data_IF_738703586322
#
_entry.id   IF_738703586322
#
_cell.length_a   1.000
_cell.length_b   1.000
_cell.length_c   1.000
_cell.angle_alpha   90.00
_cell.angle_beta   90.00
_cell.angle_gamma   90.00
#
_symmetry.space_group_name_H-M   'P 1'
#
loop_
_entity.id
_entity.type
_entity.pdbx_description
1 polymer ?
#
# COMPACT_ATOMS: atom_id res chain seq x y z
N UNK A 1 14.63 -9.56 -3.25
CA UNK A 1 14.13 -10.57 -2.85
C UNK A 1 12.91 -10.44 -4.31
N UNK A 2 12.42 -11.45 -5.01
CA UNK A 2 11.92 -11.49 -6.41
C UNK A 2 10.57 -12.61 -5.69
N UNK A 3 9.76 -11.95 -6.43
CA UNK A 3 7.95 -12.39 -6.63
C UNK A 3 7.72 -14.13 -6.43
N UNK A 4 8.78 -14.63 -7.47
CA UNK A 4 9.04 -15.98 -7.99
C UNK A 4 8.80 -16.78 -6.65
N UNK A 5 9.62 -16.36 -5.32
CA UNK A 5 10.08 -17.38 -4.14
C UNK A 5 8.55 -17.29 -3.33
N UNK A 6 8.04 -16.36 -3.68
CA UNK A 6 6.65 -15.98 -2.48
C UNK A 6 5.15 -15.83 -3.41
N UNK A 7 5.22 -16.02 -4.51
CA UNK A 7 3.84 -16.58 -5.37
C UNK A 7 3.52 -17.64 -5.16
N UNK A 8 2.14 -17.72 -4.94
CA UNK A 8 1.56 -19.31 -4.57
C UNK A 8 0.91 -19.77 -6.05
N UNK A 9 0.53 -21.10 -6.68
CA UNK A 9 -0.56 -20.96 -7.72
C UNK A 9 -1.57 -21.33 -6.82
N UNK A 10 -1.59 -21.78 -5.40
CA UNK A 10 -2.78 -22.16 -4.63
C UNK A 10 -3.56 -20.77 -4.33
N UNK A 11 -4.66 -20.66 -5.02
CA UNK A 11 -5.88 -19.59 -4.70
C UNK A 11 -6.49 -19.47 -5.19
N UNK A 12 -7.75 -18.81 -4.79
CA UNK A 12 -9.08 -19.35 -4.72
C UNK A 12 -9.66 -18.31 -6.00
N UNK A 13 -10.62 -19.23 -6.73
CA UNK A 13 -10.90 -18.58 -8.11
C UNK A 13 -12.71 -19.22 -8.23
N UNK A 14 -13.13 -17.92 -8.80
CA UNK A 14 -14.41 -17.95 -8.96
C UNK A 14 -14.90 -17.38 -10.73
N UNK A 15 -15.80 -17.99 -11.06
CA UNK A 15 -16.23 -17.43 -12.52
C UNK A 15 -16.97 -15.85 -12.65
N UNK A 16 -17.07 -15.36 -13.40
CA UNK A 16 -17.65 -13.81 -13.19
C UNK A 16 -19.06 -13.61 -12.76
N UNK A 17 -20.00 -14.64 -13.44
CA UNK A 17 -21.09 -15.33 -13.12
C UNK A 17 -21.20 -15.23 -12.07
N UNK A 18 -20.56 -16.04 -10.81
CA UNK A 18 -20.51 -16.26 -9.45
C UNK A 18 -21.47 -15.57 -8.61
N UNK A 19 -22.51 -15.93 -7.80
CA UNK A 19 -23.55 -15.15 -7.02
C UNK A 19 -22.56 -14.90 -6.24
N UNK A 20 -22.94 -13.11 -5.39
CA UNK A 20 -22.24 -12.88 -4.63
C UNK A 20 -22.51 -13.34 -3.00
N UNK A 21 -24.32 -14.12 -3.05
CA UNK A 21 -24.04 -14.95 -1.30
C UNK A 21 -23.22 -16.18 -1.68
N UNK A 22 -22.65 -16.86 -2.71
CA UNK A 22 -21.70 -18.01 -3.10
C UNK A 22 -20.54 -17.36 -3.05
N UNK A 23 -20.15 -16.91 -2.58
CA UNK A 23 -18.30 -15.80 -2.60
C UNK A 23 -18.44 -15.47 -1.23
N UNK A 24 -19.81 -14.81 -0.33
CA UNK A 24 -19.68 -14.74 0.70
C UNK A 24 -19.70 -15.97 1.60
N UNK A 25 -20.06 -16.90 1.50
CA UNK A 25 -19.89 -18.63 2.01
C UNK A 25 -18.29 -18.80 1.68
N UNK A 26 -17.77 -18.33 0.61
CA UNK A 26 -16.62 -18.94 0.53
C UNK A 26 -15.99 -18.15 1.52
N UNK A 27 -15.59 -17.02 1.56
CA UNK A 27 -15.18 -15.97 2.45
C UNK A 27 -15.21 -16.38 4.16
N UNK A 28 -16.36 -16.67 4.67
CA UNK A 28 -16.40 -17.44 5.60
C UNK A 28 -16.09 -18.72 5.73
N UNK A 29 -15.56 -19.85 4.68
CA UNK A 29 -15.66 -20.87 5.35
C UNK A 29 -14.16 -21.29 5.14
N UNK A 30 -13.44 -20.34 4.21
CA UNK A 30 -11.72 -20.47 3.77
C UNK A 30 -11.17 -19.35 4.05
N UNK A 31 -11.38 -17.95 4.61
CA UNK A 31 -11.27 -16.86 4.88
C UNK A 31 -10.43 -16.50 4.19
N UNK A 32 -10.10 -16.53 2.54
CA UNK A 32 -9.36 -16.10 2.15
C UNK A 32 -8.75 -14.28 1.72
N UNK A 33 -7.60 -14.23 1.29
CA UNK A 33 -7.53 -13.04 1.50
C UNK A 33 -7.98 -12.03 0.27
N UNK A 34 -8.09 -12.81 -0.73
CA UNK A 34 -9.01 -12.03 -1.62
C UNK A 34 -9.45 -13.47 -2.60
N UNK A 35 -10.38 -13.52 -3.57
CA UNK A 35 -10.34 -14.24 -4.63
C UNK A 35 -10.09 -13.94 -6.03
N UNK A 36 -9.77 -14.42 -7.06
CA UNK A 36 -9.65 -14.40 -8.23
C UNK A 36 -10.72 -14.23 -9.23
N UNK A 37 -11.16 -13.61 -9.57
CA UNK A 37 -12.14 -13.39 -10.79
C UNK A 37 -11.99 -13.52 -11.96
N UNK A 38 -12.54 -14.77 -12.38
CA UNK A 38 -12.28 -15.23 -13.92
C UNK A 38 -13.79 -15.35 -14.78
N UNK A 39 -13.23 -14.91 -16.29
CA UNK A 39 -14.58 -14.97 -17.29
C UNK A 39 -13.50 -15.32 -18.60
N UNK A 40 -14.84 -16.44 -18.99
CA UNK A 40 -14.46 -16.91 -19.99
C UNK A 40 -12.45 -17.86 -20.02
N UNK A 41 -12.56 -17.97 -18.70
CA UNK A 41 -10.87 -18.66 -18.06
C UNK A 41 -10.13 -17.59 -18.25
N UNK A 42 -10.30 -16.44 -18.98
CA UNK A 42 -9.00 -15.66 -18.38
C UNK A 42 -9.37 -14.38 -17.00
N UNK A 43 -7.95 -14.04 -16.26
CA UNK A 43 -8.28 -13.33 -15.07
C UNK A 43 -9.14 -12.10 -15.42
N UNK A 44 -10.35 -11.95 -14.70
CA UNK A 44 -11.20 -10.42 -14.57
C UNK A 44 -10.81 -9.66 -13.86
N UNK A 45 -10.50 -9.88 -12.39
CA UNK A 45 -10.24 -8.56 -11.22
C UNK A 45 -10.14 -9.90 -10.02
N UNK A 46 -10.41 -8.86 -9.25
CA UNK A 46 -10.50 -9.90 -7.67
C UNK A 46 -11.50 -9.39 -6.95
N UNK A 47 -12.20 -9.80 -5.89
CA UNK A 47 -12.67 -9.74 -4.69
C UNK A 47 -12.21 -9.73 -3.58
N UNK A 48 -12.12 -8.51 -2.91
CA UNK A 48 -11.72 -8.46 -0.98
C UNK A 48 -13.20 -8.59 -0.09
N UNK A 49 -12.88 -9.00 0.94
CA UNK A 49 -13.88 -8.24 1.89
C UNK A 49 -14.59 -7.15 1.89
N UNK A 50 -13.40 -6.27 1.51
CA UNK A 50 -14.51 -5.12 1.65
C UNK A 50 -15.22 -4.63 0.21
N UNK A 51 -15.19 -5.38 -0.95
CA UNK A 51 -16.38 -5.02 -1.90
C UNK A 51 -17.54 -5.55 -1.46
N UNK A 52 -17.29 -6.62 -0.42
CA UNK A 52 -18.81 -7.44 -0.01
C UNK A 52 -19.56 -7.03 1.07
N UNK A 53 -19.18 -5.86 1.82
CA UNK A 53 -19.82 -4.68 2.64
C UNK A 53 -20.34 -3.77 2.30
N UNK A 54 -19.57 -3.08 1.19
CA UNK A 54 -19.93 -1.94 0.44
C UNK A 54 -20.83 -1.70 -0.48
N UNK A 55 -21.33 -2.56 -0.75
CA UNK A 55 -22.34 -3.40 -1.32
C UNK A 55 -23.91 -3.41 -0.60
N UNK A 56 -24.54 -2.68 -0.66
CA UNK A 56 -26.28 -3.00 -0.67
C UNK A 56 -26.66 -4.16 -1.56
N UNK A 57 -25.58 -4.88 -2.28
CA UNK A 57 -26.17 -5.89 -2.94
C UNK A 57 -26.85 -7.42 -2.73
N UNK A 58 -27.82 -7.80 -3.58
CA UNK A 58 -28.49 -8.59 -3.14
C UNK A 58 -27.64 -9.73 -3.58
N UNK A 59 -27.62 -10.94 -2.82
CA UNK A 59 -26.77 -12.46 -2.51
C UNK A 59 -27.19 -12.70 -4.15
N UNK A 60 -27.61 -12.27 -5.05
CA UNK A 60 -27.86 -12.73 -6.41
C UNK A 60 -26.85 -11.72 -7.44
N UNK A 61 -26.48 -10.51 -6.93
CA UNK A 61 -25.91 -10.06 -7.76
C UNK A 61 -24.48 -10.72 -8.32
N UNK A 62 -23.82 -10.62 -9.20
CA UNK A 62 -22.46 -11.44 -9.96
C UNK A 62 -21.48 -10.82 -9.58
N UNK A 63 -20.17 -11.86 -9.74
CA UNK A 63 -19.00 -11.53 -9.32
C UNK A 63 -18.46 -9.88 -10.15
N UNK A 64 -18.46 -10.16 -11.47
CA UNK A 64 -18.35 -9.06 -12.41
C UNK A 64 -18.96 -7.85 -11.76
N UNK A 65 -19.84 -7.28 -11.32
CA UNK A 65 -20.39 -6.08 -10.48
C UNK A 65 -19.43 -5.63 -9.66
N UNK A 66 -19.06 -6.25 -8.54
CA UNK A 66 -18.65 -6.10 -7.26
C UNK A 66 -16.93 -5.91 -7.66
N UNK A 67 -15.97 -7.11 -8.24
CA UNK A 67 -14.74 -7.14 -9.05
C UNK A 67 -14.53 -6.43 -9.01
N UNK A 68 -12.78 -5.97 -8.35
CA UNK A 68 -12.47 -5.16 -8.48
C UNK A 68 -10.62 -5.37 -9.61
N UNK A 69 -10.21 -4.37 -10.21
CA UNK A 69 -8.94 -4.61 -10.70
C UNK A 69 -8.07 -4.54 -9.88
N UNK A 70 -7.00 -5.87 -10.06
CA UNK A 70 -5.93 -5.71 -9.22
C UNK A 70 -4.43 -5.25 -10.22
N UNK A 71 -3.56 -4.76 -9.85
CA UNK A 71 -2.32 -4.46 -10.65
C UNK A 71 -1.53 -5.95 -10.95
N UNK A 72 -1.09 -5.95 -12.22
CA UNK A 72 -0.54 -7.06 -12.82
C UNK A 72 0.99 -7.21 -12.70
N UNK A 73 1.42 -8.58 -11.62
CA UNK A 73 2.54 -8.04 -11.07
C UNK A 73 3.67 -9.07 -12.05
N UNK A 74 4.31 -8.92 -13.05
CA UNK A 74 5.52 -10.25 -13.17
C UNK A 74 6.00 -10.76 -12.57
N UNK A 75 6.87 -12.30 -12.71
CA UNK A 75 7.03 -12.97 -11.50
C UNK A 75 8.64 -12.67 -10.86
N UNK A 76 9.16 -11.73 -11.92
CA UNK A 76 10.78 -11.46 -11.79
C UNK A 76 10.50 -9.82 -11.22
N UNK A 77 9.16 -9.22 -10.87
CA UNK A 77 9.23 -8.36 -10.35
C UNK A 77 10.11 -8.36 -8.27
N UNK A 78 10.08 -7.09 -8.08
CA UNK A 78 10.75 -7.09 -6.71
C UNK A 78 9.68 -6.84 -5.82
N UNK A 79 10.11 -7.82 -4.61
CA UNK A 79 9.05 -7.62 -3.34
C UNK A 79 8.36 -6.08 -3.22
N UNK A 80 8.87 -5.24 -3.40
CA UNK A 80 9.09 -3.57 -2.51
C UNK A 80 8.19 -3.19 -3.37
N UNK A 81 8.36 -3.05 -5.09
CA UNK A 81 7.72 -2.34 -5.94
C UNK A 81 6.40 -3.55 -5.82
N UNK A 82 6.10 -4.41 -5.54
CA UNK A 82 4.90 -5.52 -5.63
C UNK A 82 3.84 -4.64 -4.31
N UNK A 83 4.97 -4.50 -3.47
CA UNK A 83 3.98 -3.98 -1.90
C UNK A 83 3.89 -2.53 -2.00
N UNK A 84 3.98 -1.81 -2.78
CA UNK A 84 4.03 -0.56 -3.46
C UNK A 84 2.13 -0.97 -4.70
N UNK A 85 2.36 -1.44 -5.64
CA UNK A 85 1.44 -1.71 -6.39
C UNK A 85 0.27 -2.44 -5.65
N UNK A 86 -0.13 -3.23 -4.59
CA UNK A 86 -0.70 -3.81 -3.38
C UNK A 86 -1.54 -2.64 -2.86
N UNK A 87 -0.55 -1.70 -2.40
CA UNK A 87 -1.08 -0.66 -1.61
C UNK A 87 -1.88 0.14 -2.39
N UNK A 88 -1.39 0.95 -3.50
CA UNK A 88 -2.29 2.24 -4.38
C UNK A 88 -3.17 1.04 -5.26
N UNK A 89 -2.96 0.29 -5.34
CA UNK A 89 -4.29 -0.65 -5.42
C UNK A 89 -5.36 -0.69 -4.60
N UNK A 90 -4.95 -0.67 -3.40
CA UNK A 90 -6.43 -0.69 -2.19
C UNK A 90 -6.26 -1.95 -2.44
N UNK A 91 -5.84 -3.23 -2.65
CA UNK A 91 -5.99 -4.60 -2.82
C UNK A 91 -4.87 -5.38 -2.31
N UNK A 92 -5.33 -6.30 -1.35
CA UNK A 92 -4.14 -7.68 -0.53
C UNK A 92 -3.78 -8.74 -1.02
N UNK A 93 -4.26 -8.93 -2.30
CA UNK A 93 -4.14 -10.15 -3.98
C UNK A 93 -3.60 -9.22 -5.08
N UNK A 94 -2.57 -9.81 -5.53
CA UNK A 94 -2.67 -9.72 -7.50
C UNK A 94 -2.15 -11.04 -8.47
N UNK A 95 -2.51 -10.97 -9.24
CA UNK A 95 -2.26 -11.65 -10.16
C UNK A 95 -1.02 -11.99 -10.69
N UNK A 96 -0.11 -12.96 -10.65
CA UNK A 96 1.22 -12.94 -11.19
C UNK A 96 1.14 -13.51 -12.03
N UNK A 97 2.14 -13.28 -13.23
CA UNK A 97 2.21 -13.69 -14.27
C UNK A 97 3.83 -14.37 -14.61
N UNK A 98 3.56 -14.96 -15.64
CA UNK A 98 5.01 -15.19 -16.55
C UNK A 98 4.36 -15.11 -17.84
N UNK A 99 5.00 -13.87 -18.43
CA UNK A 99 4.77 -12.88 -19.82
C UNK A 99 3.06 -12.88 -19.78
N UNK A 100 2.21 -13.61 -20.55
CA UNK A 100 0.94 -13.60 -20.66
C UNK A 100 0.18 -14.35 -19.90
N UNK A 101 0.54 -15.70 -18.89
CA UNK A 101 0.09 -17.18 -18.86
C UNK A 101 0.13 -16.15 -17.13
N UNK A 102 -0.72 -16.50 -16.57
CA UNK A 102 -1.50 -16.27 -15.32
C UNK A 102 -0.67 -17.50 -14.43
N UNK A 103 0.30 -17.30 -13.55
CA UNK A 103 0.95 -18.42 -13.00
C UNK A 103 0.80 -18.84 -11.60
N UNK A 104 0.04 -17.70 -10.90
CA UNK A 104 -0.47 -17.77 -9.62
C UNK A 104 -1.01 -16.24 -8.87
N UNK A 105 -0.97 -16.06 -7.53
CA UNK A 105 -1.02 -14.50 -7.23
C UNK A 105 0.24 -14.46 -5.85
N UNK A 106 0.09 -13.03 -5.23
CA UNK A 106 1.19 -12.85 -4.38
C UNK A 106 0.12 -12.15 -3.51
N UNK A 107 0.12 -12.52 -2.20
CA UNK A 107 -0.60 -11.68 -0.96
C UNK A 107 0.00 -10.57 -0.23
N UNK A 108 -0.85 -9.82 0.41
CA UNK A 108 0.07 -8.60 1.11
C UNK A 108 0.94 -9.67 2.76
N UNK A 109 -0.25 -10.96 3.07
CA UNK A 109 0.71 -11.70 4.21
C UNK A 109 1.94 -12.44 3.53
N UNK A 110 2.22 -12.52 2.28
CA UNK A 110 2.81 -13.44 1.77
C UNK A 110 4.59 -12.42 1.98
N UNK A 111 4.03 -10.98 1.47
CA UNK A 111 5.06 -10.37 1.34
C UNK A 111 5.95 -10.20 2.39
N UNK A 112 4.46 -9.94 3.45
CA UNK A 112 5.00 -9.34 5.06
C UNK A 112 5.82 -10.58 5.82
N UNK A 113 5.77 -11.60 5.12
CA UNK A 113 5.75 -12.89 5.94
C UNK A 113 7.46 -12.97 5.59
N UNK A 114 7.76 -13.04 3.79
CA UNK A 114 8.78 -12.80 3.24
C UNK A 114 10.14 -11.81 3.80
N UNK A 115 9.50 -10.38 4.31
CA UNK A 115 10.58 -9.65 5.27
C UNK A 115 10.50 -9.27 6.31
N UNK A 116 9.65 -9.99 7.33
CA UNK A 116 9.09 -10.07 8.73
C UNK A 116 11.02 -9.80 9.53
N UNK A 117 11.84 -10.55 9.04
CA UNK A 117 13.22 -10.40 9.27
C UNK A 117 13.87 -9.39 9.46
N UNK A 118 13.39 -8.12 8.94
CA UNK A 118 13.76 -7.12 8.28
C UNK A 118 12.76 -5.61 8.99
N UNK A 119 11.98 -6.26 9.84
CA UNK A 119 10.87 -5.39 10.51
C UNK A 119 11.32 -4.71 11.82
N UNK A 120 12.56 -5.25 12.34
CA UNK A 120 12.87 -5.44 13.79
C UNK A 120 13.23 -3.80 13.46
N UNK A 121 13.89 -2.95 12.91
CA UNK A 121 14.27 -1.84 12.56
C UNK A 121 13.18 -0.52 12.39
N UNK A 122 11.96 -1.33 12.25
CA UNK A 122 11.09 -0.14 12.54
C UNK A 122 9.91 -0.44 14.21
N UNK A 123 9.86 0.67 14.84
CA UNK A 123 8.78 0.72 15.62
C UNK A 123 7.50 1.10 15.68
N UNK A 124 6.54 0.43 15.93
CA UNK A 124 4.88 0.69 15.81
C UNK A 124 4.90 2.33 15.87
N UNK A 125 5.45 3.01 16.64
CA UNK A 125 5.02 4.26 16.89
C UNK A 125 5.70 5.24 15.67
N UNK A 126 6.18 4.85 14.83
CA UNK A 126 7.01 5.39 13.15
C UNK A 126 5.71 5.06 12.34
N UNK A 127 4.88 4.50 12.77
CA UNK A 127 4.11 3.63 11.46
C UNK A 127 2.75 3.96 11.36
N UNK A 128 1.80 3.78 12.74
CA UNK A 128 0.59 3.69 13.34
C UNK A 128 0.00 5.22 12.67
N UNK A 129 -1.12 4.78 12.51
CA UNK A 129 -2.14 6.23 12.15
C UNK A 129 -3.06 6.39 13.61
N UNK A 130 -2.31 8.21 13.84
CA UNK A 130 -3.47 8.63 15.30
C UNK A 130 -4.59 8.98 14.94
N UNK A 131 -4.80 9.37 13.74
CA UNK A 131 -6.47 9.79 13.48
C UNK A 131 -7.34 8.50 13.77
N UNK A 132 -8.07 8.41 14.57
CA UNK A 132 -8.49 6.83 15.01
C UNK A 132 -10.46 7.13 14.69
N UNK A 133 -10.70 6.50 14.44
CA UNK A 133 -12.03 6.65 14.12
C UNK A 133 -12.85 5.47 15.29
N UNK A 134 -13.41 5.86 15.88
CA UNK A 134 -13.88 4.75 17.34
C UNK A 134 -15.21 4.79 16.80
N UNK A 135 -15.98 3.93 17.47
CA UNK A 135 -17.63 3.75 18.16
C UNK A 135 -17.72 3.29 18.87
N UNK A 136 -19.34 3.47 19.69
CA UNK A 136 -19.42 3.68 20.88
C UNK A 136 -19.72 2.31 21.10
N UNK A 137 -20.30 1.17 22.42
CA UNK A 137 -20.20 -0.26 22.19
C UNK A 137 -21.66 -0.02 22.10
N UNK A 138 -22.23 0.70 23.10
CA UNK A 138 -23.91 0.95 22.79
C UNK A 138 -24.62 1.53 21.15
N UNK A 139 -23.92 2.02 20.61
CA UNK A 139 -24.19 2.42 19.03
C UNK A 139 -24.97 1.34 18.12
N UNK A 140 -25.75 1.98 17.58
CA UNK A 140 -26.11 0.83 16.56
C UNK A 140 -25.19 0.25 15.47
N UNK A 141 -24.83 -1.21 15.04
CA UNK A 141 -23.98 -1.80 13.73
C UNK A 141 -24.44 -1.34 12.39
N UNK A 142 -25.56 -0.14 12.39
CA UNK A 142 -25.91 0.19 10.77
C UNK A 142 -24.86 1.77 11.28
N UNK A 143 -24.97 2.34 12.54
CA UNK A 143 -23.61 3.58 12.30
C UNK A 143 -22.22 3.06 12.67
N UNK A 144 -21.70 2.08 12.72
CA UNK A 144 -20.63 1.26 12.74
C UNK A 144 -20.05 1.00 11.32
N UNK A 145 -21.15 0.23 10.22
CA UNK A 145 -21.12 0.08 8.98
C UNK A 145 -21.34 1.87 8.06
N UNK A 146 -21.64 2.55 8.54
CA UNK A 146 -21.48 3.89 8.08
C UNK A 146 -20.34 4.24 8.16
N UNK A 147 -19.65 4.65 9.61
CA UNK A 147 -18.50 4.77 9.81
C UNK A 147 -17.32 4.34 9.06
N UNK A 148 -17.48 2.62 8.41
CA UNK A 148 -16.30 1.97 7.67
C UNK A 148 -16.57 2.43 6.31
N UNK A 149 -17.98 3.05 6.03
CA UNK A 149 -17.97 3.54 4.66
C UNK A 149 -17.62 4.66 4.58
N UNK A 150 -18.00 6.03 5.07
CA UNK A 150 -17.75 7.01 4.70
C UNK A 150 -16.12 7.23 5.21
N UNK A 151 -15.39 6.62 6.17
CA UNK A 151 -13.87 6.56 6.25
C UNK A 151 -13.39 5.94 5.35
N UNK A 152 -13.79 4.50 4.92
CA UNK A 152 -12.87 3.60 3.90
C UNK A 152 -12.23 2.64 4.26
N UNK A 153 -12.28 2.35 5.75
CA UNK A 153 -11.68 1.84 6.89
C UNK A 153 -12.52 -0.14 7.26
N UNK A 154 -11.19 -0.52 7.43
CA UNK A 154 -11.92 -2.01 7.56
C UNK A 154 -12.06 -1.99 9.21
N UNK A 155 -11.76 -1.68 9.78
CA UNK A 155 -11.99 -2.02 11.70
C UNK A 155 -12.38 0.01 12.47
N UNK A 156 -12.96 -0.37 13.27
CA UNK A 156 -13.37 0.08 14.38
C UNK A 156 -13.08 -0.14 15.72
N UNK A 157 -12.32 0.61 16.38
CA UNK A 157 -12.34 0.22 18.30
C UNK A 157 -13.51 0.92 18.47
N UNK A 158 -14.24 -0.15 19.39
CA UNK A 158 -14.77 0.00 20.27
C UNK A 158 -14.59 0.50 21.53
N UNK A 159 -15.19 2.00 21.74
CA UNK A 159 -15.18 1.59 23.38
C UNK A 159 -16.31 2.38 23.92
N UNK A 160 -16.71 2.48 25.53
CA UNK A 160 -17.43 2.74 26.37
C UNK A 160 -17.67 4.56 26.21
N UNK A 161 -18.74 5.08 26.03
CA UNK A 161 -19.47 5.98 26.12
C UNK A 161 -18.58 7.11 27.01
N UNK A 162 -18.88 6.23 28.24
CA UNK A 162 -19.13 7.25 29.28
C UNK A 162 -17.38 7.09 30.28
N UNK A 163 -16.86 6.17 30.24
CA UNK A 163 -15.45 6.11 30.42
C UNK A 163 -14.14 5.84 29.11
N UNK A 164 -14.53 5.83 28.10
CA UNK A 164 -13.48 6.56 26.83
C UNK A 164 -12.38 5.46 26.61
N UNK A 165 -12.77 3.93 27.21
CA UNK A 165 -11.93 3.02 27.24
C UNK A 165 -12.78 2.27 26.58
N UNK A 166 -11.22 1.97 25.98
CA UNK A 166 -11.46 0.47 24.70
C UNK A 166 -11.78 -0.82 24.83
N UNK A 167 -13.10 -1.39 24.87
CA UNK A 167 -13.96 -2.64 25.01
C UNK A 167 -13.94 -3.51 23.88
N UNK A 168 -13.99 -3.16 22.51
CA UNK A 168 -13.54 -4.46 21.65
C UNK A 168 -13.12 -3.88 20.61
N UNK A 169 -13.27 -4.18 19.51
CA UNK A 169 -13.16 -3.95 17.93
C UNK A 169 -14.23 -4.85 17.10
N UNK A 170 -14.80 -3.67 16.20
CA UNK A 170 -15.43 -4.61 14.89
C UNK A 170 -15.10 -4.37 13.97
N UNK A 171 -15.10 -5.20 12.63
CA UNK A 171 -14.43 -5.12 11.39
C UNK A 171 -15.26 -5.58 10.20
N UNK A 172 -14.79 -5.41 8.76
CA UNK A 172 -15.80 -5.71 8.21
C UNK A 172 -15.67 -7.07 8.13
N UNK A 173 -14.98 -7.81 8.71
CA UNK A 173 -15.20 -9.32 8.86
C UNK A 173 -15.95 -10.11 9.90
N UNK A 174 -16.34 -9.33 10.90
CA UNK A 174 -17.27 -9.67 11.68
C UNK A 174 -18.90 -9.44 11.44
N UNK A 175 -18.81 -8.31 10.44
CA UNK A 175 -20.47 -7.64 10.02
C UNK A 175 -20.62 -8.78 8.69
N UNK A 176 -19.61 -9.55 7.50
CA UNK A 176 -19.71 -10.38 6.78
C UNK A 176 -20.10 -12.18 7.62
N UNK A 177 -19.19 -12.36 8.39
CA UNK A 177 -19.23 -13.74 9.14
C UNK A 177 -21.03 -13.51 10.09
N UNK A 178 -21.31 -12.48 10.52
CA UNK A 178 -22.70 -12.14 11.23
C UNK A 178 -23.79 -12.41 9.77
N UNK A 179 -23.97 -11.62 8.74
CA UNK A 179 -24.93 -11.41 7.42
C UNK A 179 -24.80 -13.19 7.24
N UNK A 180 -23.76 -14.00 7.30
CA UNK A 180 -23.79 -15.82 6.50
C UNK A 180 -24.28 -16.18 7.53
N UNK A 181 -23.73 -16.21 8.96
CA UNK A 181 -24.50 -17.21 9.81
C UNK A 181 -25.94 -17.26 10.16
N UNK A 182 -26.25 -15.65 10.01
CA UNK A 182 -28.01 -15.71 10.05
C UNK A 182 -28.97 -16.33 8.66
N UNK A 183 -28.16 -16.06 7.47
CA UNK A 183 -29.08 -16.58 6.32
C UNK A 183 -28.70 -18.39 6.45
N UNK A 184 -27.53 -18.91 7.36
CA UNK A 184 -28.04 -20.63 7.52
C UNK A 184 -28.70 -21.20 8.62
N UNK A 185 -29.08 -19.82 9.40
CA UNK A 185 -30.12 -20.91 11.10
C UNK A 185 -31.58 -19.89 9.79
N UNK A 186 -31.77 -19.68 8.97
CA UNK A 186 -33.42 -19.57 8.42
C UNK A 186 -33.62 -20.16 7.21
N UNK A 187 -35.05 -20.63 7.06
CA UNK A 187 -34.98 -21.29 5.95
C UNK A 187 -35.88 -19.58 5.19
N UNK A 188 -35.76 -20.10 4.08
CA UNK A 188 -36.40 -18.72 3.22
C UNK A 188 -37.89 -18.02 3.24
N UNK A 189 -37.38 -17.35 4.55
CA UNK A 189 -39.03 -16.05 4.56
C UNK A 189 -38.34 -15.19 5.02
N UNK A 190 -38.48 -13.89 4.45
CA UNK A 190 -38.39 -12.46 4.87
C UNK A 190 -37.29 -12.33 5.33
N UNK A 191 -35.78 -11.96 4.50
CA UNK A 191 -34.86 -11.64 4.19
C UNK A 191 -34.22 -9.51 4.58
N UNK A 192 -35.00 -8.86 4.62
CA UNK A 192 -35.61 -7.72 4.79
C UNK A 192 -35.55 -6.79 5.93
N UNK A 193 -36.74 -8.22 6.61
CA UNK A 193 -36.86 -7.68 8.31
C UNK A 193 -35.45 -8.24 9.00
N UNK A 194 -34.72 -9.24 8.89
CA UNK A 194 -33.33 -9.72 9.56
C UNK A 194 -32.22 -8.77 9.12
N UNK A 195 -31.91 -8.14 7.94
CA UNK A 195 -30.91 -7.43 7.80
C UNK A 195 -31.27 -5.90 8.26
N UNK A 196 -32.81 -5.57 8.50
CA UNK A 196 -32.72 -4.01 9.00
C UNK A 196 -33.10 -4.66 10.91
N UNK A 197 -33.05 -5.56 11.21
CA UNK A 197 -33.39 -6.08 12.77
C UNK A 197 -31.30 -5.89 12.91
N UNK A 198 -30.49 -6.55 12.39
CA UNK A 198 -29.27 -6.23 12.24
C UNK A 198 -28.76 -5.17 12.81
N UNK A 199 -29.07 -4.07 11.65
CA UNK A 199 -28.63 -2.88 11.29
C UNK A 199 -28.99 -2.18 12.92
N UNK A 200 -30.13 -2.36 13.79
CA UNK A 200 -30.46 -1.88 14.67
C UNK A 200 -29.88 -2.75 15.71
N UNK A 201 -29.50 -4.16 16.27
CA UNK A 201 -28.10 -3.84 16.98
C UNK A 201 -27.25 -3.18 18.04
N UNK A 202 -26.46 -2.99 19.18
CA UNK A 202 -25.24 -2.16 19.41
C UNK A 202 -24.74 -3.43 19.12
N UNK A 203 -23.48 -2.58 18.75
CA UNK A 203 -22.51 -2.93 18.35
C UNK A 203 -21.75 -3.98 19.11
N UNK A 204 -21.56 -3.80 20.70
CA UNK A 204 -21.41 -4.98 21.78
C UNK A 204 -21.44 -6.04 21.25
N UNK A 205 -22.70 -6.18 20.80
CA UNK A 205 -23.34 -7.84 20.73
C UNK A 205 -22.55 -8.45 19.38
N UNK A 206 -21.82 -7.47 18.80
CA UNK A 206 -21.19 -8.17 17.07
C UNK A 206 -19.20 -7.79 17.39
N UNK A 207 -18.97 -6.81 18.18
CA UNK A 207 -17.26 -6.84 18.55
C UNK A 207 -17.18 -8.18 19.13
N UNK A 208 -15.43 -8.11 19.02
CA UNK A 208 -14.51 -9.23 19.13
C UNK A 208 -13.99 -8.76 20.80
N UNK A 209 -13.94 -8.88 21.54
CA UNK A 209 -13.40 -8.89 22.68
C UNK A 209 -12.65 -10.04 23.50
N UNK A 210 -11.39 -9.93 24.14
CA UNK A 210 -10.66 -8.95 24.19
C UNK A 210 -10.07 -8.36 23.14
N UNK A 211 -9.29 -7.13 22.97
CA UNK A 211 -9.17 -6.45 21.50
C UNK A 211 -7.53 -6.94 21.83
N UNK A 212 -6.48 -7.28 20.89
CA UNK A 212 -5.38 -7.52 20.29
C UNK A 212 -4.51 -6.17 20.26
N UNK A 213 -3.66 -5.23 21.19
CA UNK A 213 -3.36 -4.55 20.90
C UNK A 213 -1.91 -4.55 20.74
N UNK A 214 -0.94 -3.64 20.14
CA UNK A 214 0.23 -3.30 19.91
C UNK A 214 0.78 -1.70 20.87
N UNK A 215 1.98 -1.80 21.19
CA UNK A 215 2.47 -0.27 22.07
C UNK A 215 3.23 0.15 21.07
N UNK A 216 3.50 1.46 21.09
CA UNK A 216 4.20 2.29 20.43
C UNK A 216 5.29 1.87 20.52
N UNK A 217 6.27 1.41 21.57
CA UNK A 217 7.53 1.31 21.81
C UNK A 217 7.90 -0.32 20.93
N UNK A 218 6.74 -0.80 20.40
CA UNK A 218 7.08 -2.20 20.18
C UNK A 218 7.76 -2.22 18.41
N UNK A 219 9.03 -3.51 18.41
CA UNK A 219 9.13 -3.20 16.64
C UNK A 219 8.31 -3.94 15.65
N UNK A 220 7.99 -3.70 14.73
CA UNK A 220 6.89 -4.30 13.66
C UNK A 220 6.98 -5.55 13.50
N UNK A 221 8.17 -5.97 13.70
CA UNK A 221 8.10 -7.89 13.00
C UNK A 221 7.64 -8.60 14.57
N UNK A 222 7.56 -7.67 16.08
CA UNK A 222 6.68 -8.38 16.69
C UNK A 222 5.16 -8.17 16.53
N UNK A 223 4.81 -7.04 16.16
CA UNK A 223 3.48 -6.69 15.43
C UNK A 223 2.84 -7.38 14.50
N UNK A 224 3.65 -7.78 13.69
CA UNK A 224 2.92 -8.48 12.33
C UNK A 224 3.15 -10.14 12.77
N UNK A 225 4.06 -10.65 13.43
CA UNK A 225 3.88 -11.93 14.16
C UNK A 225 2.77 -12.07 14.94
N UNK A 226 2.42 -10.65 15.72
CA UNK A 226 1.15 -10.95 16.60
C UNK A 226 0.15 -11.06 15.74
N UNK A 227 -0.12 -10.22 14.83
CA UNK A 227 -0.80 -10.66 13.77
C UNK A 227 -1.48 -11.43 12.45
N UNK A 228 -0.15 -12.13 12.80
CA UNK A 228 -0.25 -13.97 12.01
C UNK A 228 -0.90 -15.11 12.98
N UNK A 229 -0.16 -14.84 14.36
CA UNK A 229 -1.19 -15.76 15.47
C UNK A 229 -2.33 -15.33 15.63
N UNK A 230 -2.66 -14.00 15.15
CA UNK A 230 -4.28 -14.09 16.21
C UNK A 230 -5.30 -14.16 14.56
N UNK A 231 -4.29 -14.24 12.97
CA UNK A 231 -5.21 -14.01 11.91
C UNK A 231 -5.95 -12.36 12.00
N UNK A 232 -4.90 -11.64 12.52
CA UNK A 232 -5.26 -10.27 12.32
C UNK A 232 -4.83 -9.40 10.85
N UNK A 233 -5.37 -8.57 10.58
CA UNK A 233 -5.01 -7.75 9.68
C UNK A 233 -4.64 -6.21 10.44
N UNK A 234 -4.66 -6.17 11.52
CA UNK A 234 -4.31 -4.73 11.75
C UNK A 234 -4.77 -4.92 13.57
N UNK A 235 -3.60 -4.01 14.49
CA UNK A 235 -3.66 -3.78 15.84
C UNK A 235 -3.78 -2.61 16.73
N UNK A 236 -5.04 -3.04 17.65
CA UNK A 236 -5.03 -0.97 18.45
C UNK A 236 -3.66 -1.12 18.92
N UNK A 237 -3.49 0.62 18.79
CA UNK A 237 -2.69 1.10 19.62
C UNK A 237 -2.70 1.42 20.66
N UNK A 238 -2.00 1.19 21.80
CA UNK A 238 -2.18 1.09 23.46
C UNK A 238 -1.63 1.58 24.19
N UNK A 239 -1.03 2.89 24.54
CA UNK A 239 0.16 3.29 25.54
C UNK A 239 0.58 2.26 26.34
N UNK A 240 -0.60 1.53 27.39
CA UNK A 240 -0.17 0.54 28.27
C UNK A 240 -0.55 -1.00 28.15
N UNK A 241 -0.21 -1.89 28.77
CA UNK A 241 -0.40 -3.25 28.98
C UNK A 241 -2.12 -3.22 29.34
N UNK A 242 -2.44 -2.09 29.51
CA UNK A 242 -4.02 -2.08 30.03
C UNK A 242 -4.78 -1.94 28.80
N UNK A 243 -4.80 -1.44 28.30
CA UNK A 243 -4.80 -1.22 26.65
C UNK A 243 -6.28 -0.51 26.89
N UNK A 244 -6.54 0.46 27.64
CA UNK A 244 -7.39 0.98 28.17
C UNK A 244 -7.88 2.20 27.01
N UNK A 245 -7.21 2.75 26.99
CA UNK A 245 -6.66 4.11 26.19
C UNK A 245 -6.51 3.91 24.40
N UNK A 246 -6.96 4.41 23.39
CA UNK A 246 -6.85 4.07 22.01
C UNK A 246 -6.16 4.73 21.76
N UNK A 247 -4.56 5.04 21.08
CA UNK A 247 -3.64 5.63 20.47
C UNK A 247 -3.46 5.82 18.82
N UNK A 248 -4.09 4.72 18.63
CA UNK A 248 -3.74 4.47 17.03
C UNK A 248 -3.93 3.57 16.58
N UNK A 249 -3.81 2.91 15.53
CA UNK A 249 -3.98 1.76 14.25
C UNK A 249 -3.22 1.17 13.78
N UNK A 250 -2.36 0.30 14.02
CA UNK A 250 -1.36 -0.11 12.81
C UNK A 250 -1.73 -1.56 12.33
N UNK A 251 -1.78 -1.43 10.66
CA UNK A 251 -2.41 -2.48 9.64
C UNK A 251 -1.35 -2.56 8.97
N UNK A 252 -1.52 -4.16 7.99
CA UNK A 252 -0.88 -4.65 7.34
C UNK A 252 -0.19 -3.77 6.21
N UNK A 253 -1.40 -3.20 6.35
CA UNK A 253 -1.38 -1.65 4.45
C UNK A 253 -0.36 -1.09 5.12
N UNK A 254 0.20 -0.41 6.51
CA UNK A 254 0.57 0.74 6.93
C UNK A 254 2.08 0.27 7.04
N UNK A 255 2.38 -0.95 7.25
CA UNK A 255 3.57 -2.07 7.12
C UNK A 255 4.35 -1.86 5.59
N UNK A 256 3.18 -2.41 4.76
CA UNK A 256 3.44 -3.00 3.55
C UNK A 256 3.94 -1.02 3.02
N UNK A 257 3.36 0.02 3.57
CA UNK A 257 3.43 1.27 2.74
C UNK A 257 4.76 1.65 3.08
N UNK A 258 5.18 1.34 4.76
CA UNK A 258 6.46 1.55 5.49
C UNK A 258 7.67 0.94 4.54
N UNK A 259 7.65 -0.71 4.39
CA UNK A 259 8.46 -0.83 3.26
C UNK A 259 8.90 -0.30 2.03
N UNK A 260 7.48 0.68 1.42
CA UNK A 260 7.88 1.43 0.31
C UNK A 260 9.03 2.67 0.54
N UNK A 261 8.40 3.09 1.50
CA UNK A 261 8.92 4.42 2.38
C UNK A 261 10.34 4.46 2.60
N UNK A 262 10.84 2.88 3.31
CA UNK A 262 12.37 2.81 3.28
C UNK A 262 13.35 2.84 2.11
N UNK A 263 12.30 2.69 1.07
CA UNK A 263 13.27 3.04 -0.16
C UNK A 263 13.22 4.17 -1.01
N UNK A 264 12.21 4.83 -1.00
CA UNK A 264 12.55 6.54 -0.88
C UNK A 264 13.47 7.45 -0.01
N UNK A 265 13.52 6.90 1.10
CA UNK A 265 15.12 7.74 1.37
C UNK A 265 16.48 6.70 1.40
N UNK A 266 16.32 6.35 0.36
CA UNK A 266 17.69 5.92 -0.80
C UNK A 266 17.32 5.78 -1.70
N UNK A 267 17.36 6.43 -2.66
CA UNK A 267 17.32 7.26 -4.05
C UNK A 267 17.45 6.09 -4.76
N UNK A 268 16.50 4.85 -5.61
CA UNK A 268 16.81 4.33 -6.36
C UNK A 268 17.78 4.61 -7.87
N UNK A 269 18.56 4.57 -7.87
CA UNK A 269 19.38 4.89 -9.29
C UNK A 269 19.47 3.62 -9.99
N UNK A 270 18.66 3.63 -11.18
CA UNK A 270 18.43 2.21 -12.09
C UNK A 270 19.79 2.92 -12.99
N UNK A 271 20.95 2.43 -13.61
CA UNK A 271 22.23 2.62 -14.23
C UNK A 271 21.70 1.75 -15.46
N UNK A 272 21.54 2.46 -16.59
CA UNK A 272 21.36 1.51 -17.60
C UNK A 272 22.70 1.51 -18.94
N UNK A 273 23.52 0.11 -19.10
CA UNK A 273 24.49 0.09 -19.73
C UNK A 273 25.67 0.37 -18.91
N UNK A 274 25.68 -0.67 -17.77
CA UNK A 274 26.41 -0.69 -17.11
C UNK A 274 28.25 -1.28 -17.48
N UNK A 275 27.85 -1.67 -18.61
CA UNK A 275 29.23 -2.11 -18.91
C UNK A 275 30.44 -1.17 -19.66
N UNK A 276 29.82 0.31 -19.61
CA UNK A 276 30.55 1.93 -19.91
C UNK A 276 31.25 1.70 -18.69
N UNK A 277 30.68 1.36 -17.29
CA UNK A 277 31.47 2.11 -16.11
C UNK A 277 32.71 1.39 -15.78
N UNK A 278 34.22 1.75 -16.74
CA UNK A 278 35.38 1.03 -16.58
C UNK A 278 35.76 1.96 -14.83
N UNK A 279 35.94 3.04 -14.63
CA UNK A 279 36.41 3.86 -14.10
C UNK A 279 34.99 4.20 -12.81
N UNK A 280 34.17 4.27 -13.00
CA UNK A 280 32.83 4.92 -11.98
C UNK A 280 32.07 3.83 -11.63
N UNK A 281 32.12 3.60 -10.19
CA UNK A 281 31.28 2.76 -9.81
C UNK A 281 30.11 3.03 -9.48
N UNK A 282 28.91 2.18 -9.33
CA UNK A 282 27.53 2.69 -8.99
C UNK A 282 27.66 3.41 -7.51
N UNK A 283 28.25 3.15 -6.56
CA UNK A 283 28.06 3.76 -5.30
C UNK A 283 28.56 4.98 -5.02
N UNK A 284 29.49 5.17 -6.24
CA UNK A 284 30.04 6.67 -6.79
C UNK A 284 29.40 7.37 -7.05
N UNK A 285 28.28 6.71 -8.31
CA UNK A 285 27.19 7.50 -8.87
C UNK A 285 26.10 8.09 -8.06
N UNK A 286 25.71 6.79 -6.93
CA UNK A 286 24.76 7.13 -5.87
C UNK A 286 24.91 8.21 -4.93
N UNK A 287 26.64 8.40 -4.86
CA UNK A 287 26.75 8.86 -3.70
C UNK A 287 26.65 10.76 -3.84
N UNK A 288 27.13 10.68 -5.56
CA UNK A 288 27.14 11.91 -5.98
C UNK A 288 25.93 12.54 -6.55
N UNK A 289 24.79 12.02 -6.97
CA UNK A 289 23.66 12.06 -7.21
C UNK A 289 22.79 12.51 -5.65
N UNK A 290 23.20 11.68 -4.70
CA UNK A 290 22.54 12.43 -3.32
C UNK A 290 23.00 13.66 -2.74
N UNK A 291 24.20 13.60 -2.97
CA UNK A 291 24.98 15.07 -2.77
C UNK A 291 24.09 16.20 -3.34
N UNK A 292 23.61 15.87 -4.40
CA UNK A 292 23.38 17.07 -5.42
C UNK A 292 21.66 17.26 -4.87
N UNK A 293 21.20 16.31 -4.17
CA UNK A 293 19.58 16.16 -3.93
C UNK A 293 19.71 16.71 -2.69
N UNK A 294 20.72 16.36 -1.80
CA UNK A 294 21.05 16.83 -0.27
C UNK A 294 21.40 18.54 -0.06
N UNK A 295 21.67 19.07 -0.53
CA UNK A 295 22.31 20.12 -0.78
C UNK A 295 20.69 20.84 -1.29
N UNK A 296 19.76 20.73 -1.01
CA UNK A 296 18.10 21.09 -1.54
C UNK A 296 16.99 20.67 -0.72
N UNK A 297 16.88 20.55 0.88
CA UNK A 297 16.46 20.09 2.00
C UNK A 297 15.31 20.03 1.89
N UNK A 298 14.07 20.39 0.94
CA UNK A 298 12.79 20.56 0.94
C UNK A 298 12.19 19.53 -0.35
N UNK A 299 13.03 18.98 -1.55
CA UNK A 299 13.03 17.80 -1.94
C UNK A 299 13.48 16.59 -2.07
N UNK A 300 11.96 16.26 -2.09
CA UNK A 300 12.60 14.61 -2.22
C UNK A 300 12.73 13.64 -3.52
N UNK A 301 13.61 12.90 -3.56
CA UNK A 301 13.95 12.36 -4.92
C UNK A 301 13.16 11.04 -4.59
N UNK A 302 12.64 10.19 -5.60
CA UNK A 302 11.55 9.62 -5.62
C UNK A 302 12.21 8.34 -6.51
N UNK A 303 13.17 8.63 -7.44
CA UNK A 303 13.65 7.61 -8.26
C UNK A 303 14.76 8.50 -9.05
N UNK A 304 15.90 8.12 -9.41
CA UNK A 304 16.87 8.30 -10.25
C UNK A 304 17.18 7.55 -11.60
N UNK A 305 16.93 8.16 -12.56
CA UNK A 305 17.69 7.01 -13.86
C UNK A 305 18.62 7.75 -14.58
N UNK A 306 19.67 7.03 -14.57
CA UNK A 306 20.85 7.22 -15.18
C UNK A 306 21.03 6.38 -16.43
N UNK A 307 21.52 7.26 -17.48
CA UNK A 307 21.58 6.44 -18.71
C UNK A 307 22.85 7.02 -19.71
N UNK A 308 23.92 5.82 -19.57
CA UNK A 308 24.83 5.94 -20.90
C UNK A 308 24.34 5.40 -21.89
N UNK A 309 25.27 5.99 -23.19
CA UNK A 309 25.11 5.86 -24.49
C UNK A 309 26.24 6.25 -25.29
N UNK A 310 27.26 5.07 -25.61
CA UNK A 310 28.42 5.12 -26.93
C UNK A 310 28.32 5.45 -28.08
N UNK A 311 29.03 6.46 -28.18
CA UNK A 311 29.06 6.95 -29.67
C UNK A 311 30.31 6.30 -30.49
N UNK A 312 29.72 6.40 -31.87
CA UNK A 312 30.97 5.98 -32.55
C UNK A 312 32.52 6.24 -32.39
N UNK A 313 31.97 7.48 -32.21
CA UNK A 313 33.38 8.41 -32.47
C UNK A 313 34.25 8.40 -30.96
N UNK A 314 35.63 8.01 -31.19
CA UNK A 314 36.84 8.26 -30.31
C UNK A 314 37.86 9.22 -30.09
N UNK A 315 38.24 9.26 -29.13
CA UNK A 315 39.64 10.03 -28.75
C UNK A 315 40.64 9.66 -28.23
N UNK A 316 41.90 9.51 -28.85
CA UNK A 316 42.87 8.70 -28.29
C UNK A 316 42.67 7.32 -27.91
N UNK A 317 41.40 6.53 -28.27
CA UNK A 317 40.90 5.19 -27.79
C UNK A 317 39.95 5.22 -26.99
N UNK A 318 39.76 6.72 -26.14
CA UNK A 318 38.52 6.53 -25.25
C UNK A 318 36.81 6.99 -25.96
N UNK A 319 35.84 6.39 -25.71
CA UNK A 319 34.96 6.68 -26.71
C UNK A 319 34.54 7.68 -26.28
N UNK A 320 33.69 8.01 -26.76
CA UNK A 320 32.54 9.61 -26.24
C UNK A 320 31.45 8.53 -26.12
N UNK A 321 31.01 9.35 -24.69
CA UNK A 321 29.64 8.75 -24.17
C UNK A 321 29.00 10.04 -23.55
N UNK A 322 27.66 9.66 -23.79
CA UNK A 322 26.53 10.85 -23.86
C UNK A 322 26.32 10.20 -22.14
N UNK A 323 26.02 10.90 -21.60
CA UNK A 323 25.36 10.59 -19.81
C UNK A 323 23.83 11.40 -19.85
N UNK A 324 22.70 10.57 -19.61
CA UNK A 324 21.66 11.59 -19.06
C UNK A 324 21.02 10.86 -17.82
N UNK A 325 20.73 11.66 -17.02
CA UNK A 325 20.28 11.74 -15.44
C UNK A 325 18.64 12.20 -15.66
N UNK A 326 18.07 11.23 -15.07
CA UNK A 326 16.49 11.68 -14.87
C UNK A 326 16.54 12.01 -13.37
N UNK A 327 15.92 12.92 -12.41
CA UNK A 327 15.09 12.22 -11.17
C UNK A 327 13.95 12.71 -11.16
N UNK A 328 13.07 11.85 -10.56
CA UNK A 328 11.77 11.90 -10.38
C UNK A 328 11.53 12.75 -8.93
N UNK A 329 11.28 13.67 -8.68
CA UNK A 329 10.97 14.53 -7.23
C UNK A 329 9.90 14.39 -6.98
N UNK A 330 9.44 14.77 -5.65
CA UNK A 330 8.13 15.43 -4.99
C UNK A 330 7.80 16.68 -5.60
N UNK A 331 8.38 17.48 -6.20
CA UNK A 331 8.26 18.48 -7.37
C UNK A 331 8.33 18.51 -8.78
N UNK A 332 8.06 17.64 -9.02
CA UNK A 332 8.45 17.10 -10.81
C UNK A 332 9.52 16.15 -11.36
N UNK A 333 9.57 16.36 -12.76
CA UNK A 333 10.61 15.60 -12.73
C UNK A 333 12.01 16.48 -13.19
N UNK A 334 13.04 16.15 -13.13
CA UNK A 334 14.71 17.18 -13.66
C UNK A 334 15.17 16.22 -14.26
N UNK A 335 16.08 16.81 -15.08
CA UNK A 335 17.04 15.89 -16.15
C UNK A 335 18.29 16.75 -16.20
N UNK A 336 19.51 16.55 -16.16
CA UNK A 336 20.30 16.41 -17.03
C UNK A 336 21.21 15.92 -17.59
N UNK A 337 21.82 15.84 -18.80
CA UNK A 337 22.42 15.53 -20.12
C UNK A 337 23.76 15.88 -20.14
N UNK A 338 25.11 15.31 -20.83
CA UNK A 338 25.74 15.43 -20.59
C UNK A 338 26.85 14.52 -21.57
N UNK A 339 28.49 14.98 -22.12
CA UNK A 339 28.40 14.17 -23.37
C UNK A 339 30.20 14.31 -23.15
N UNK A 340 31.01 12.88 -22.80
CA UNK A 340 32.07 13.71 -22.72
C UNK A 340 32.92 12.37 -22.73
N UNK A 341 34.36 12.42 -23.25
CA UNK A 341 35.47 11.03 -23.40
C UNK A 341 35.47 10.22 -21.93
N UNK A 342 34.82 9.15 -21.91
CA UNK A 342 34.76 8.46 -20.85
C UNK A 342 33.40 8.65 -20.05
N UNK A 343 33.23 7.39 -19.17
CA UNK A 343 31.30 7.14 -18.68
C UNK A 343 31.53 8.24 -17.28
N UNK A 344 32.83 8.38 -16.59
CA UNK A 344 33.15 10.04 -15.52
C UNK A 344 32.88 10.75 -16.11
N UNK A 345 33.63 11.52 -16.95
CA UNK A 345 33.92 12.56 -17.55
C UNK A 345 32.29 13.03 -18.19
N UNK A 346 31.65 12.24 -18.52
CA UNK A 346 30.41 12.46 -19.18
C UNK A 346 28.99 12.28 -18.12
N UNK A 347 28.98 11.56 -17.25
CA UNK A 347 28.66 11.66 -16.20
C UNK A 347 28.43 12.46 -15.42
N UNK A 348 29.98 13.35 -14.86
CA UNK A 348 29.95 14.98 -14.07
C UNK A 348 29.39 16.01 -15.14
N UNK A 349 29.69 16.13 -16.48
CA UNK A 349 28.77 17.17 -17.07
C UNK A 349 27.35 17.19 -17.01
N UNK A 350 26.72 15.75 -16.83
CA UNK A 350 25.23 15.89 -17.53
C UNK A 350 24.95 15.89 -15.49
N UNK A 351 26.07 15.74 -14.68
CA UNK A 351 25.71 16.24 -13.01
C UNK A 351 25.48 17.48 -12.82
N UNK A 352 26.49 17.98 -13.60
CA UNK A 352 26.54 19.95 -13.50
C UNK A 352 25.10 20.31 -13.93
N UNK A 353 24.61 19.80 -15.26
CA UNK A 353 24.04 20.46 -15.35
C UNK A 353 22.42 19.91 -14.88
N UNK A 354 22.06 18.92 -14.53
CA UNK A 354 21.37 18.33 -13.09
C UNK A 354 21.14 19.62 -11.96
N UNK A 355 22.22 19.80 -11.42
CA UNK A 355 22.05 20.89 -10.30
C UNK A 355 21.71 22.19 -10.21
N UNK A 356 21.97 22.32 -11.86
CA UNK A 356 21.73 23.67 -12.46
C UNK A 356 19.94 23.68 -13.01
N UNK A 357 19.71 22.68 -13.29
CA UNK A 357 18.73 22.60 -13.83
C UNK A 357 17.21 22.20 -12.42
N UNK A 358 17.73 21.80 -10.94
CA UNK A 358 17.08 21.70 -9.78
C UNK A 358 17.13 23.08 -9.17
N UNK A 359 18.29 24.03 -9.27
CA UNK A 359 18.03 25.10 -8.93
C UNK A 359 17.18 26.33 -9.59
N UNK A 360 16.80 25.68 -11.12
CA UNK A 360 15.88 26.33 -11.59
C UNK A 360 14.25 25.86 -11.09
N UNK A 361 14.02 24.50 -11.01
CA UNK A 361 12.70 24.52 -10.62
C UNK A 361 12.43 25.04 -9.27
N UNK A 362 13.66 25.14 -8.33
CA UNK A 362 13.42 25.68 -7.11
C UNK A 362 13.26 26.93 -7.43
N UNK A 363 13.53 27.70 -7.89
CA UNK A 363 13.21 29.30 -8.30
C UNK A 363 12.00 29.20 -8.40
N UNK A 364 11.06 28.54 -9.99
CA UNK A 364 10.53 28.42 -9.91
C UNK A 364 9.03 28.33 -9.19
N UNK A 365 9.64 27.24 -8.58
CA UNK A 365 8.08 27.23 -7.18
C UNK A 365 8.45 28.28 -5.81
N UNK A 366 9.30 28.65 -5.75
CA UNK A 366 9.19 29.57 -5.05
C UNK A 366 8.61 31.46 -5.30
N UNK A 367 8.75 31.86 -6.58
CA UNK A 367 7.75 32.79 -7.39
C UNK A 367 6.61 32.16 -7.68
N UNK A 368 5.59 30.48 -7.90
CA UNK A 368 4.62 30.38 -7.77
C UNK A 368 3.89 30.22 -5.86
N UNK A 369 4.79 30.10 -4.85
CA UNK A 369 4.34 30.42 -3.80
C UNK A 369 4.35 32.07 -3.18
N UNK A 370 5.18 32.69 -4.40
CA UNK A 370 4.90 34.41 -3.50
C UNK A 370 3.86 34.99 -4.47
N UNK A 371 3.51 34.61 -5.54
CA UNK A 371 2.43 34.91 -6.42
C UNK A 371 1.08 34.83 -5.72
N UNK A 372 1.15 33.23 -5.16
CA UNK A 372 -0.04 33.05 -4.15
C UNK A 372 -0.28 33.67 -3.16
N UNK A 373 0.67 34.35 -2.36
CA UNK A 373 0.36 34.87 -0.83
C UNK A 373 0.54 36.32 -1.58
N UNK A 374 0.82 37.01 -2.66
CA UNK A 374 -0.05 38.44 -3.19
C UNK A 374 -1.00 38.29 -3.74
N UNK A 375 -1.24 37.43 -3.76
CA UNK A 375 -3.24 37.38 -4.64
C UNK A 375 -3.90 36.87 -3.32
N UNK A 376 -3.60 36.38 -2.58
CA UNK A 376 -4.32 36.13 -1.06
C UNK A 376 -4.48 37.43 -0.32
N UNK A 377 -3.15 38.48 -0.45
CA UNK A 377 -2.99 39.86 0.27
C UNK A 377 -4.08 40.70 -0.44
N UNK A 378 -3.98 40.87 -1.60
CA UNK A 378 -4.90 41.70 -2.79
C UNK A 378 -6.37 41.10 -2.30
N UNK A 379 -6.81 39.73 -2.45
CA UNK A 379 -7.96 39.51 -2.20
C UNK A 379 -8.88 39.92 -0.45
N UNK A 380 -8.20 40.26 0.39
CA UNK A 380 -8.47 40.85 1.97
C UNK A 380 -8.18 42.81 1.84
N UNK A 381 -8.50 43.13 0.64
CA UNK A 381 -8.64 44.43 0.54
C UNK A 381 -10.20 44.99 0.16
#
# INVERSE_FOLDING_TARGET
MDITDIATPDFVEVDADKRLGKIRAIFERENPRGIVVTEDGEYAGVIGEKQLVRSRMEDDTKASVVMKSAPRVDRHEDVRETARMLVEGDVKIAPVYEGSKLYGVVTSDAILDAVIDSLDAISVEDIYSEDVVTVGEKSHVGQAINRLREHGISRLPVINEDSGKLTGIITTHDLVEFVVRDDNRQGRGDRRGDLDRMLDLPVYDLMSSPVVTARPAETVDIAVERMFENDLSGLVVTPTESGEEVKGIVTKTDILRALTFTEEESMDVQITNVRLLETLSREEIVEEITTVVDKYQQMQVLHAHVRFHEHKEKLRGTPLIQCQIRLRTSHGQVAGSGEGYGAEHAFHVALDKLERNVLELKGLNADEKYRGQLIRKLGEL
#
